data_IF_092157054215
#
_entry.id   IF_092157054215
#
_cell.length_a   1.000
_cell.length_b   1.000
_cell.length_c   1.000
_cell.angle_alpha   90.00
_cell.angle_beta   90.00
_cell.angle_gamma   90.00
#
_symmetry.space_group_name_H-M   'P 1'
#
loop_
_entity.id
_entity.type
_entity.pdbx_description
1 polymer ?
#
# COMPACT_ATOMS: atom_id res chain seq x y z
N UNK A 1 -3.69 22.48 10.13
CA UNK A 1 -4.78 22.10 9.09
C UNK A 1 -4.96 20.92 8.15
N UNK A 2 -4.75 19.84 8.08
CA UNK A 2 -4.81 18.74 6.87
C UNK A 2 -6.59 17.91 7.26
N UNK A 3 -7.09 18.42 7.42
CA UNK A 3 -8.82 17.54 7.71
C UNK A 3 -9.19 17.84 6.17
N UNK A 4 -8.93 18.23 5.31
CA UNK A 4 -10.37 18.57 4.20
C UNK A 4 -9.50 18.21 3.01
N UNK A 5 -8.50 17.24 2.31
CA UNK A 5 -8.38 16.92 1.70
C UNK A 5 -8.39 15.51 1.63
N UNK A 6 -8.22 14.55 2.99
CA UNK A 6 -8.97 13.31 3.60
C UNK A 6 -10.30 12.98 3.16
N UNK A 7 -10.83 14.07 3.53
CA UNK A 7 -12.45 14.05 3.28
C UNK A 7 -12.80 13.79 1.90
N UNK A 8 -12.09 14.84 1.02
CA UNK A 8 -12.30 14.68 -0.31
C UNK A 8 -12.30 13.45 -1.53
N UNK A 9 -10.91 12.90 -0.48
CA UNK A 9 -10.54 11.44 -1.18
C UNK A 9 -10.74 10.29 -0.93
N UNK A 10 -11.60 10.10 0.15
CA UNK A 10 -12.51 9.44 0.48
C UNK A 10 -13.96 9.03 -0.18
N UNK A 11 -14.78 9.87 -0.15
CA UNK A 11 -15.75 10.19 -0.88
C UNK A 11 -15.65 9.92 -2.24
N UNK A 12 -14.19 10.38 -2.78
CA UNK A 12 -13.60 10.37 -4.34
C UNK A 12 -13.90 8.28 -4.24
N UNK A 13 -13.02 8.03 -3.49
CA UNK A 13 -13.14 6.55 -3.68
C UNK A 13 -14.34 5.85 -3.23
N UNK A 14 -15.50 6.33 -2.42
CA UNK A 14 -16.57 5.61 -2.18
C UNK A 14 -17.32 5.75 -3.10
N UNK A 15 -17.60 7.00 -3.67
CA UNK A 15 -18.08 7.24 -5.35
C UNK A 15 -17.70 6.14 -6.65
N UNK A 16 -16.08 6.19 -6.74
CA UNK A 16 -15.72 5.08 -7.54
C UNK A 16 -15.98 4.16 -7.64
N UNK A 17 -15.91 3.39 -6.53
CA UNK A 17 -16.61 2.00 -5.87
C UNK A 17 -17.55 1.93 -6.28
N UNK A 18 -19.33 3.05 -5.75
CA UNK A 18 -20.59 2.95 -6.18
C UNK A 18 -20.84 2.75 -7.78
N UNK A 19 -20.33 3.63 -8.26
CA UNK A 19 -20.54 3.67 -9.69
C UNK A 19 -20.23 2.56 -10.74
N UNK A 20 -19.37 1.30 -9.84
CA UNK A 20 -19.40 0.23 -10.65
C UNK A 20 -18.39 -0.12 -11.68
N UNK A 21 -17.15 1.60 -11.46
CA UNK A 21 -16.04 1.99 -12.05
C UNK A 21 -14.70 0.46 -12.34
N UNK A 22 -15.34 -0.36 -10.70
CA UNK A 22 -14.33 -1.53 -10.58
C UNK A 22 -14.42 -2.66 -12.02
N UNK A 23 -15.41 -2.80 -12.76
CA UNK A 23 -15.29 -3.57 -14.12
C UNK A 23 -14.25 -2.91 -14.59
N UNK A 24 -13.90 -1.72 -14.94
CA UNK A 24 -13.22 -0.93 -16.06
C UNK A 24 -11.67 -0.30 -15.36
N UNK A 25 -11.60 -0.33 -14.55
CA UNK A 25 -10.24 -0.47 -13.38
C UNK A 25 -9.88 -1.49 -12.39
N UNK A 26 -8.96 -1.77 -12.63
CA UNK A 26 -7.73 -2.26 -11.51
C UNK A 26 -8.15 -1.72 -10.22
N UNK A 27 -7.61 -0.55 -10.22
CA UNK A 27 -7.27 0.22 -9.03
C UNK A 27 -8.27 0.31 -8.10
N UNK A 28 -9.89 0.59 -8.62
CA UNK A 28 -11.29 0.95 -8.38
C UNK A 28 -11.35 -0.79 -8.01
N UNK A 29 -11.19 -1.85 -8.53
CA UNK A 29 -11.43 -3.38 -8.31
C UNK A 29 -10.68 -3.50 -6.85
N UNK A 30 -9.06 -2.81 -6.93
CA UNK A 30 -8.58 -2.96 -5.57
C UNK A 30 -8.73 -2.27 -4.45
N UNK A 31 -9.32 -1.23 -4.68
CA UNK A 31 -10.09 -0.70 -3.25
C UNK A 31 -11.72 -1.37 -2.91
N UNK A 32 -12.05 -1.55 -3.84
CA UNK A 32 -13.51 -2.47 -2.96
C UNK A 32 -13.15 -3.39 -2.93
N UNK A 33 -12.20 -4.32 -2.93
CA UNK A 33 -12.24 -5.34 -2.27
C UNK A 33 -10.93 -5.32 -1.07
N UNK A 34 -10.60 -4.28 -0.52
CA UNK A 34 -10.10 -4.07 0.43
C UNK A 34 -10.86 -3.49 1.43
N UNK A 35 -12.12 -2.43 0.87
CA UNK A 35 -13.08 -2.31 1.72
C UNK A 35 -14.20 -3.56 2.34
N UNK A 36 -14.03 -4.42 0.98
CA UNK A 36 -15.27 -5.33 1.33
C UNK A 36 -14.92 -6.85 2.07
N UNK A 37 -13.12 -6.88 1.69
CA UNK A 37 -12.51 -8.23 2.34
C UNK A 37 -12.14 -7.91 3.66
N UNK A 38 -11.14 -6.72 3.37
CA UNK A 38 -10.49 -6.19 4.53
C UNK A 38 -10.70 -5.16 5.51
N UNK A 39 -12.05 -4.39 5.34
CA UNK A 39 -12.84 -3.51 6.06
C UNK A 39 -12.29 -2.68 6.42
N UNK A 40 -11.19 -1.87 5.15
CA UNK A 40 -10.55 -0.93 5.43
C UNK A 40 -11.32 0.37 4.50
N UNK A 41 -11.75 1.53 5.60
CA UNK A 41 -12.45 1.97 5.38
C UNK A 41 -11.23 3.45 4.73
N UNK A 42 -11.90 3.65 4.00
CA UNK A 42 -11.23 5.01 3.33
C UNK A 42 -10.91 6.55 4.49
N UNK A 43 -12.12 6.84 4.99
CA UNK A 43 -12.56 7.57 5.99
C UNK A 43 -11.99 7.69 7.13
N UNK A 44 -11.51 6.36 7.44
CA UNK A 44 -10.64 6.03 8.79
C UNK A 44 -9.30 6.38 9.07
N UNK A 45 -9.04 7.42 10.07
CA UNK A 45 -8.04 8.07 10.06
C UNK A 45 -7.23 7.07 11.88
N UNK A 46 -6.97 6.10 11.24
CA UNK A 46 -6.18 4.82 12.18
C UNK A 46 -5.00 4.78 11.65
N UNK A 47 -4.05 4.43 12.75
CA UNK A 47 -2.32 4.62 12.24
C UNK A 47 -2.09 2.82 11.93
N UNK A 48 -1.33 2.98 10.79
CA UNK A 48 -1.72 1.73 10.31
C UNK A 48 -0.31 1.11 11.38
N UNK A 49 -1.00 -0.59 11.32
CA UNK A 49 -0.14 -1.67 12.59
C UNK A 49 0.99 -1.87 11.94
N UNK A 50 1.99 -1.34 13.25
CA UNK A 50 3.04 -1.56 12.64
C UNK A 50 3.66 -3.23 13.49
N UNK A 51 4.61 -3.73 12.73
CA UNK A 51 5.01 -5.25 13.86
C UNK A 51 6.29 -4.29 14.71
N UNK A 52 6.11 -5.18 15.95
CA UNK A 52 7.40 -5.07 16.65
C UNK A 52 8.60 -5.61 16.06
N UNK A 53 9.47 -5.09 16.62
CA UNK A 53 11.00 -5.50 16.40
C UNK A 53 11.00 -7.29 16.12
N UNK A 54 10.69 -7.67 17.61
CA UNK A 54 10.75 -9.45 17.55
C UNK A 54 9.51 -9.73 16.30
N UNK A 55 9.02 -9.41 15.61
CA UNK A 55 8.01 -9.87 14.89
C UNK A 55 8.66 -9.64 13.22
N UNK A 56 9.09 -8.09 13.33
CA UNK A 56 9.77 -7.82 11.80
C UNK A 56 10.80 -8.79 11.84
N UNK A 57 11.75 -9.01 13.09
CA UNK A 57 12.64 -10.24 12.40
C UNK A 57 12.66 -11.65 12.20
N UNK A 58 11.51 -12.26 12.82
CA UNK A 58 11.63 -13.02 12.93
C UNK A 58 10.16 -13.24 11.29
N UNK A 59 9.94 -12.32 10.22
CA UNK A 59 9.46 -12.47 9.15
C UNK A 59 10.55 -11.62 8.37
N UNK A 60 11.53 -11.54 8.78
CA UNK A 60 12.90 -11.31 7.95
C UNK A 60 13.09 -12.88 7.38
N UNK A 61 13.52 -13.33 9.04
CA UNK A 61 14.46 -14.57 8.89
C UNK A 61 13.57 -15.49 7.78
N UNK A 62 12.03 -15.35 8.37
CA UNK A 62 11.13 -16.82 7.20
C UNK A 62 11.55 -16.36 5.74
N UNK A 63 11.40 -15.25 5.36
CA UNK A 63 11.63 -14.28 3.89
C UNK A 63 12.89 -14.82 3.68
N UNK A 64 14.38 -14.79 4.40
CA UNK A 64 15.62 -14.93 4.17
C UNK A 64 16.44 -15.54 2.85
N UNK A 65 15.70 -16.38 2.16
CA UNK A 65 16.37 -17.06 1.04
C UNK A 65 15.63 -16.09 -0.25
N UNK A 66 14.87 -15.56 -0.19
CA UNK A 66 14.00 -14.58 -1.25
C UNK A 66 14.43 -13.34 -1.06
N UNK A 67 14.59 -12.88 0.22
CA UNK A 67 15.85 -11.26 0.24
C UNK A 67 17.32 -11.86 -0.33
N UNK A 68 18.07 -12.46 -0.45
CA UNK A 68 19.30 -13.12 -0.28
C UNK A 68 19.11 -12.95 -2.31
N UNK A 69 18.18 -13.87 -2.26
CA UNK A 69 18.05 -14.00 -4.05
C UNK A 69 17.68 -12.48 -4.98
N UNK A 70 16.90 -11.47 -4.15
CA UNK A 70 16.26 -10.26 -4.55
C UNK A 70 17.46 -9.23 -4.61
N UNK A 71 18.82 -9.39 -3.76
CA UNK A 71 19.61 -8.43 -2.99
C UNK A 71 20.01 -7.65 -4.26
N UNK A 72 20.94 -8.12 -5.44
CA UNK A 72 21.96 -7.78 -6.82
C UNK A 72 21.03 -7.27 -7.27
N UNK A 73 19.45 -7.38 -7.48
CA UNK A 73 18.41 -6.68 -8.32
C UNK A 73 18.27 -5.53 -7.94
N UNK A 74 17.68 -5.31 -6.59
CA UNK A 74 17.50 -4.20 -5.89
C UNK A 74 18.15 -3.28 -5.60
N UNK A 75 19.51 -4.18 -5.82
CA UNK A 75 21.07 -2.85 -5.54
C UNK A 75 21.15 -2.20 -6.39
N UNK A 76 21.13 -2.94 -7.68
CA UNK A 76 21.26 -2.36 -9.26
C UNK A 76 20.15 -1.29 -9.51
N UNK A 77 19.06 -1.56 -8.77
CA UNK A 77 17.56 -0.93 -9.41
C UNK A 77 18.38 0.76 -8.26
N UNK A 78 18.60 0.73 -7.08
CA UNK A 78 19.02 1.47 -6.05
C UNK A 78 19.92 2.03 -6.75
N UNK A 79 20.93 1.93 -7.45
CA UNK A 79 22.15 2.32 -8.15
C UNK A 79 21.79 3.32 -9.15
N UNK A 80 20.52 2.70 -10.34
CA UNK A 80 20.34 2.94 -11.18
C UNK A 80 19.08 4.48 -10.88
N UNK A 81 18.71 4.08 -10.15
CA UNK A 81 17.07 5.00 -9.79
C UNK A 81 17.75 6.60 -8.70
N UNK A 82 19.34 5.71 -7.45
CA UNK A 82 19.80 6.88 -7.05
C UNK A 82 20.63 8.16 -7.99
N UNK A 83 21.12 7.90 -8.71
CA UNK A 83 21.12 8.74 -9.78
C UNK A 83 20.42 9.79 -10.24
N UNK A 84 19.23 9.96 -10.03
CA UNK A 84 18.63 10.83 -10.98
C UNK A 84 17.52 11.18 -9.59
N UNK A 85 17.83 11.18 -8.50
CA UNK A 85 16.64 12.40 -7.60
C UNK A 85 18.18 13.48 -6.78
N UNK A 86 17.94 14.83 -7.59
CA UNK A 86 18.11 16.08 -6.95
C UNK A 86 16.75 16.75 -7.31
#
# INVERSE_FOLDING_TARGET
>A
MSGRQAAGHADFVQASIARSDAAHSALVASWRRSLQLHHLDPAERKAPRRLTEVELRQARQRMERMIRAAEGSLNRLYQAVGGVGC
#
